data_IF_715737677323
#
_entry.id   IF_715737677323
#
_cell.length_a   1.000
_cell.length_b   1.000
_cell.length_c   1.000
_cell.angle_alpha   90.00
_cell.angle_beta   90.00
_cell.angle_gamma   90.00
#
_symmetry.space_group_name_H-M   'P 1'
#
loop_
_entity.id
_entity.type
_entity.pdbx_description
1 polymer ?
#
# COMPACT_ATOMS: atom_id res chain seq x y z
N UNK A 1 -18.71 2.17 15.46
CA UNK A 1 -17.73 2.78 15.35
C UNK A 1 -17.88 4.20 15.00
N UNK A 2 -17.24 5.26 14.97
CA UNK A 2 -17.66 6.51 14.91
C UNK A 2 -16.64 6.63 13.57
N UNK A 3 -16.42 7.81 12.98
CA UNK A 3 -15.70 7.89 11.89
C UNK A 3 -14.17 8.28 12.07
N UNK A 4 -14.16 8.89 13.29
CA UNK A 4 -12.75 8.85 13.69
C UNK A 4 -11.89 7.69 13.95
N UNK A 5 -12.02 7.00 14.54
CA UNK A 5 -12.08 5.02 14.90
C UNK A 5 -11.85 4.36 14.00
N UNK A 6 -12.44 4.56 12.50
CA UNK A 6 -12.31 3.78 11.53
C UNK A 6 -11.10 4.34 10.75
N UNK A 7 -10.97 5.91 10.66
CA UNK A 7 -9.92 6.79 10.04
C UNK A 7 -8.32 5.96 10.78
N UNK A 8 -8.73 6.11 12.05
CA UNK A 8 -7.77 5.38 12.47
C UNK A 8 -7.27 4.61 12.54
N UNK A 9 -7.72 3.53 12.60
CA UNK A 9 -7.75 1.85 12.36
C UNK A 9 -6.92 1.89 10.57
N UNK A 10 -7.68 2.46 9.68
CA UNK A 10 -7.05 2.47 8.29
C UNK A 10 -5.81 3.33 8.28
N UNK A 11 -5.75 4.37 9.26
CA UNK A 11 -4.14 4.66 9.34
C UNK A 11 -3.44 3.46 10.01
N UNK A 12 -3.41 2.97 11.08
CA UNK A 12 -3.03 1.68 11.59
C UNK A 12 -2.21 0.67 10.63
N UNK A 13 -3.53 0.62 9.44
CA UNK A 13 -3.31 -0.33 8.75
C UNK A 13 -2.33 0.10 7.62
N UNK A 14 -2.53 0.91 7.14
CA UNK A 14 -1.44 1.90 6.25
C UNK A 14 0.20 1.63 6.52
N UNK A 15 0.00 2.00 7.44
CA UNK A 15 1.55 2.18 8.59
C UNK A 15 2.24 0.55 9.01
N UNK A 16 1.24 0.26 9.01
CA UNK A 16 1.61 -1.97 9.19
C UNK A 16 2.49 -2.04 8.14
N UNK A 17 1.31 -1.80 6.80
CA UNK A 17 1.55 -2.33 5.66
C UNK A 17 2.93 -1.44 5.27
N UNK A 18 3.03 -0.23 5.08
CA UNK A 18 4.68 0.34 5.00
C UNK A 18 5.92 -0.84 5.51
N UNK A 19 5.65 -0.48 6.77
CA UNK A 19 6.50 -1.52 7.71
C UNK A 19 6.55 -2.85 6.98
N UNK A 20 6.01 -4.10 7.02
CA UNK A 20 5.96 -4.91 6.14
C UNK A 20 6.54 -4.87 5.29
N UNK A 21 6.08 -4.21 3.77
CA UNK A 21 6.83 -3.84 3.04
C UNK A 21 8.10 -3.80 3.08
N UNK A 22 8.15 -2.98 3.47
CA UNK A 22 10.24 -2.70 3.82
C UNK A 22 10.79 -3.92 4.61
N UNK A 23 10.19 -4.55 5.61
CA UNK A 23 10.96 -6.00 6.03
C UNK A 23 10.66 -6.77 5.04
N UNK A 24 9.72 -7.16 3.87
CA UNK A 24 9.79 -7.81 2.71
C UNK A 24 10.54 -7.82 2.03
N UNK A 25 11.17 -6.53 1.73
CA UNK A 25 12.22 -5.91 0.47
C UNK A 25 13.65 -6.17 1.31
N UNK A 26 13.68 -6.05 2.80
CA UNK A 26 15.05 -6.21 2.92
C UNK A 26 15.38 -7.85 3.29
N UNK A 27 14.35 -8.50 3.24
CA UNK A 27 14.13 -10.04 3.78
C UNK A 27 14.73 -10.70 1.96
N UNK A 28 14.16 -10.00 0.49
CA UNK A 28 14.64 -10.76 -0.37
C UNK A 28 15.73 -10.11 -0.57
N UNK A 29 16.44 -8.93 -0.36
CA UNK A 29 17.99 -8.35 -0.57
C UNK A 29 18.74 -8.99 0.25
N UNK A 30 18.74 -9.56 1.53
CA UNK A 30 19.29 -10.89 2.01
C UNK A 30 19.31 -12.31 1.26
N UNK A 31 18.09 -12.07 1.07
CA UNK A 31 17.63 -13.49 0.36
C UNK A 31 19.07 -13.67 -0.94
N UNK A 32 18.76 -12.61 -1.94
CA UNK A 32 19.75 -12.23 -3.64
C UNK A 32 20.87 -12.30 -3.12
N UNK A 33 21.47 -11.62 -1.67
CA UNK A 33 22.60 -11.63 -1.57
C UNK A 33 23.49 -12.69 -1.04
N UNK A 34 22.79 -13.91 0.04
CA UNK A 34 23.48 -14.76 -0.11
C UNK A 34 22.90 -15.95 -1.15
N UNK A 35 22.19 -15.94 -1.77
CA UNK A 35 21.89 -16.83 -3.27
C UNK A 35 22.96 -16.83 -3.98
N UNK A 36 23.78 -15.30 -4.22
CA UNK A 36 24.89 -14.71 -5.00
C UNK A 36 25.93 -15.10 -4.85
N UNK A 37 26.43 -15.40 -3.07
CA UNK A 37 27.81 -16.21 -2.87
C UNK A 37 27.57 -17.70 -2.38
N UNK A 38 26.40 -18.35 -2.93
CA UNK A 38 26.77 -19.82 -2.34
C UNK A 38 27.08 -20.67 -3.88
N UNK A 39 26.89 -21.34 -3.34
CA UNK A 39 27.59 -22.48 -4.67
C UNK A 39 26.38 -23.25 -5.69
N UNK A 40 25.52 -22.79 -5.13
CA UNK A 40 24.63 -23.14 -6.73
C UNK A 40 25.02 -22.94 -7.78
N UNK A 41 23.89 -24.04 -8.72
CA UNK A 41 24.32 -23.33 -9.97
C UNK A 41 23.79 -22.16 -10.72
N UNK A 42 24.32 -21.96 -11.52
CA UNK A 42 23.38 -20.41 -12.15
C UNK A 42 22.45 -21.16 -12.56
N UNK A 43 21.36 -21.99 -13.21
CA UNK A 43 20.30 -22.34 -13.52
C UNK A 43 19.38 -22.18 -11.88
N UNK A 44 19.84 -22.49 -11.05
CA UNK A 44 19.27 -22.14 -9.68
C UNK A 44 19.17 -21.03 -9.28
N UNK A 45 20.14 -20.08 -9.31
CA UNK A 45 20.35 -18.76 -8.90
C UNK A 45 19.53 -18.08 -9.86
N UNK A 46 19.33 -18.33 -10.87
CA UNK A 46 18.16 -17.71 -11.59
C UNK A 46 16.98 -18.02 -11.56
N UNK A 47 16.34 -18.80 -11.09
CA UNK A 47 14.89 -19.07 -10.82
C UNK A 47 14.48 -19.13 -9.43
N UNK A 48 15.65 -18.38 -8.83
CA UNK A 48 15.09 -17.77 -7.59
C UNK A 48 15.06 -16.59 -7.48
N UNK A 49 16.14 -16.02 -8.42
CA UNK A 49 16.09 -14.53 -8.79
C UNK A 49 15.01 -13.99 -9.60
N UNK A 50 14.15 -14.63 -10.30
CA UNK A 50 12.83 -14.36 -11.72
C UNK A 50 12.09 -14.64 -10.06
N UNK A 51 11.97 -15.44 -9.52
CA UNK A 51 10.60 -15.05 -8.37
C UNK A 51 10.90 -14.20 -7.49
N UNK A 52 12.32 -13.91 -6.68
CA UNK A 52 12.33 -12.41 -5.93
C UNK A 52 11.50 -11.36 -7.11
N UNK A 53 11.93 -11.42 -8.54
CA UNK A 53 11.47 -10.49 -9.06
C UNK A 53 10.32 -10.27 -9.21
N UNK A 54 9.56 -11.25 -9.37
CA UNK A 54 7.91 -11.64 -9.42
C UNK A 54 7.67 -11.07 -8.00
N UNK A 55 8.29 -11.19 -7.17
CA UNK A 55 7.37 -10.99 -5.74
C UNK A 55 7.75 -9.32 -5.65
N UNK A 56 8.54 -8.79 -5.67
CA UNK A 56 9.22 -7.41 -5.65
C UNK A 56 8.03 -6.72 -6.82
N UNK A 57 7.95 -6.84 -7.92
CA UNK A 57 7.01 -6.36 -8.87
C UNK A 57 5.16 -6.69 -8.41
N UNK A 58 5.11 -7.39 -7.43
CA UNK A 58 3.77 -7.78 -6.58
C UNK A 58 3.73 -6.63 -5.39
N UNK A 59 5.02 -6.70 -5.10
CA UNK A 59 5.03 -5.78 -3.98
C UNK A 59 5.06 -4.61 -3.80
N UNK A 60 5.61 -4.05 -5.20
CA UNK A 60 4.95 -2.74 -5.63
C UNK A 60 3.91 -2.24 -5.97
N UNK A 61 2.88 -3.12 -6.50
CA UNK A 61 1.52 -3.13 -7.15
C UNK A 61 0.41 -2.91 -5.50
N UNK A 62 1.25 -3.91 -4.76
CA UNK A 62 0.49 -3.63 -3.68
C UNK A 62 0.55 -2.33 -2.52
N UNK A 63 2.07 -1.75 -3.16
CA UNK A 63 2.10 -0.27 -2.35
C UNK A 63 1.48 0.79 -2.91
N UNK A 64 1.15 0.67 -4.91
CA UNK A 64 0.11 1.39 -5.41
C UNK A 64 -1.73 1.61 -4.46
N UNK A 65 -1.48 0.56 -3.95
CA UNK A 65 -3.01 -0.14 -3.25
C UNK A 65 -3.15 0.93 -2.29
N UNK A 66 -2.05 0.43 -1.51
CA UNK A 66 -1.88 1.33 0.05
C UNK A 66 -2.13 2.60 -0.10
N UNK A 67 -1.04 3.59 -1.46
CA UNK A 67 -1.42 4.87 -1.75
C UNK A 67 -2.77 5.51 -2.11
N UNK A 68 -3.68 4.32 -2.84
CA UNK A 68 -4.71 4.77 -3.26
C UNK A 68 -5.31 4.79 -2.00
N UNK A 69 -5.34 4.28 -1.00
CA UNK A 69 -6.11 3.74 0.74
C UNK A 69 -6.01 5.27 1.46
N UNK A 70 -4.47 5.60 1.80
CA UNK A 70 -4.01 6.83 1.81
C UNK A 70 -4.42 8.22 1.35
N UNK A 71 -4.65 8.08 0.16
CA UNK A 71 -5.49 8.98 -0.49
C UNK A 71 -7.13 9.66 -0.15
N UNK A 72 -7.89 8.33 -0.08
CA UNK A 72 -9.06 7.79 0.21
C UNK A 72 -9.31 8.55 1.76
N UNK A 73 -8.49 8.00 2.38
CA UNK A 73 -8.35 8.46 3.97
C UNK A 73 -8.25 10.07 4.25
N UNK A 74 -7.10 10.71 3.28
CA UNK A 74 -6.82 12.14 2.97
C UNK A 74 -8.42 12.74 2.66
N UNK A 75 -9.42 12.42 1.95
CA UNK A 75 -10.52 12.82 1.43
C UNK A 75 -11.54 12.62 2.37
N UNK A 76 -11.49 11.28 2.89
CA UNK A 76 -12.79 11.55 3.83
C UNK A 76 -12.27 12.60 5.30
N UNK A 77 -11.29 12.74 5.64
CA UNK A 77 -10.52 13.89 6.35
C UNK A 77 -10.90 15.16 6.25
N UNK A 78 -11.00 15.51 4.75
CA UNK A 78 -11.27 16.82 4.48
C UNK A 78 -12.68 17.00 4.33
N UNK A 79 -13.64 15.79 3.79
CA UNK A 79 -14.99 16.36 3.72
C UNK A 79 -15.62 16.33 5.07
N UNK A 80 -15.01 15.55 6.12
CA UNK A 80 -15.78 15.60 7.60
C UNK A 80 -15.15 16.28 8.52
N UNK A 81 -14.05 17.44 8.69
CA UNK A 81 -13.22 18.40 9.11
C UNK A 81 -12.60 17.44 10.04
N UNK A 82 -12.11 16.10 9.85
CA UNK A 82 -11.36 15.35 10.89
C UNK A 82 -9.97 15.80 10.98
N UNK A 83 -9.54 15.96 12.06
CA UNK A 83 -7.95 16.39 12.47
C UNK A 83 -7.22 15.52 11.77
N UNK A 84 -6.07 15.67 10.73
CA UNK A 84 -5.49 14.59 10.22
C UNK A 84 -3.95 15.05 10.99
N UNK A 85 -3.44 15.77 11.07
CA UNK A 85 -2.13 15.82 11.90
C UNK A 85 -1.71 15.08 12.83
N UNK A 86 -2.73 13.99 13.52
CA UNK A 86 -3.25 12.97 14.55
C UNK A 86 -2.06 11.80 13.93
N UNK A 87 -2.52 11.71 12.58
CA UNK A 87 -2.72 10.52 11.80
C UNK A 87 -0.96 10.70 11.01
N UNK A 88 -0.23 11.29 10.80
CA UNK A 88 1.04 11.56 10.11
C UNK A 88 0.80 11.11 8.55
N UNK A 89 -0.41 11.39 8.23
CA UNK A 89 -0.38 11.14 6.69
C UNK A 89 0.16 12.20 5.64
N UNK A 90 0.70 11.69 4.96
CA UNK A 90 1.53 12.32 4.14
C UNK A 90 0.26 13.92 3.18
N UNK A 91 0.51 14.95 3.31
CA UNK A 91 0.26 16.03 2.49
C UNK A 91 0.07 15.94 1.04
N UNK A 92 1.16 15.20 0.46
CA UNK A 92 1.02 15.17 -0.91
C UNK A 92 -0.15 14.02 -1.54
N UNK A 93 -0.50 13.33 -0.67
CA UNK A 93 -1.87 12.32 -1.02
C UNK A 93 -3.32 13.09 -1.49
N UNK A 94 -3.00 14.86 -1.82
CA UNK A 94 -4.26 15.17 -2.13
C UNK A 94 -4.41 15.46 -3.71
N UNK A 95 -3.70 14.33 -4.42
CA UNK A 95 -3.30 14.66 -5.67
C UNK A 95 -4.86 13.65 -5.58
N UNK A 96 -6.37 13.87 -5.58
CA UNK A 96 -7.12 13.58 -6.41
C UNK A 96 -7.22 14.41 -7.59
N UNK A 97 -6.34 14.93 -8.58
CA UNK A 97 -6.50 15.78 -9.67
C UNK A 97 -6.17 15.26 -11.32
N UNK A 98 -7.32 14.86 -11.54
CA UNK A 98 -7.42 14.80 -13.43
C UNK A 98 -6.44 14.73 -14.55
N UNK A 99 -5.81 13.58 -14.44
CA UNK A 99 -5.13 13.69 -15.76
C UNK A 99 -5.20 11.84 -15.90
N UNK A 100 -5.90 10.95 -15.24
CA UNK A 100 -5.86 9.30 -15.60
C UNK A 100 -7.36 9.14 -14.96
N UNK A 101 -8.11 8.71 -16.22
CA UNK A 101 -9.83 8.72 -16.49
C UNK A 101 -10.48 7.40 -15.34
N UNK A 102 -10.00 7.38 -14.33
CA UNK A 102 -10.23 6.60 -12.95
C UNK A 102 -10.84 7.27 -12.05
N UNK A 103 -11.62 8.25 -12.01
CA UNK A 103 -12.12 9.51 -11.11
C UNK A 103 -13.51 7.85 -10.16
N UNK A 104 -13.02 7.39 -9.50
CA UNK A 104 -14.06 6.98 -9.05
C UNK A 104 -15.45 7.53 -8.37
N UNK A 105 -16.19 7.33 -8.97
CA UNK A 105 -17.49 8.02 -8.65
C UNK A 105 -18.18 7.94 -7.32
N UNK A 106 -18.98 9.33 -6.84
CA UNK A 106 -19.58 9.18 -5.42
C UNK A 106 -20.25 7.85 -5.65
N UNK A 107 -20.85 7.15 -6.52
CA UNK A 107 -21.73 5.76 -6.13
C UNK A 107 -21.00 4.73 -6.40
N UNK A 108 -19.28 4.47 -6.94
CA UNK A 108 -18.71 3.79 -6.54
C UNK A 108 -18.06 3.63 -5.14
N UNK A 109 -17.76 4.95 -4.99
CA UNK A 109 -17.23 4.80 -3.32
C UNK A 109 -18.44 3.94 -2.69
N UNK A 110 -19.66 4.25 -2.75
CA UNK A 110 -20.21 4.37 -1.68
C UNK A 110 -20.67 2.81 -1.90
N UNK A 111 -20.52 2.16 -2.85
CA UNK A 111 -20.47 0.93 -3.86
C UNK A 111 -19.38 -0.42 -2.88
N UNK A 112 -18.38 0.32 -2.38
CA UNK A 112 -16.92 0.18 -1.99
C UNK A 112 -17.17 0.16 -0.45
N UNK A 113 -17.65 1.19 -0.07
CA UNK A 113 -17.85 0.99 1.14
C UNK A 113 -18.94 0.21 1.91
N UNK A 114 -20.15 -0.06 1.37
CA UNK A 114 -20.92 -1.00 1.63
C UNK A 114 -20.82 -2.58 1.66
N UNK A 115 -19.52 -2.92 0.28
CA UNK A 115 -19.21 -4.38 0.62
C UNK A 115 -18.07 -4.41 1.66
N UNK A 116 -17.72 -3.28 2.68
CA UNK A 116 -16.77 -3.58 3.46
C UNK A 116 -17.84 -3.93 4.88
N UNK A 117 -19.11 -2.98 4.69
CA UNK A 117 -19.99 -3.57 5.89
C UNK A 117 -20.73 -4.90 6.08
N UNK A 118 -20.50 -6.03 5.24
CA UNK A 118 -20.80 -7.43 5.23
C UNK A 118 -20.06 -8.21 5.62
#
# INVERSE_FOLDING_TARGET
MNSEELIKELCDVIKESEENASLIYENFEYIQSYINSSNLSMKVKGQINDKISTSLGVLQHQDLHRQKIERVVNFVCDKYDIDKSKYNIADSAKIIDKNDGDIVSDDELEALIKQMQG
#
